data_IF_862358766937
#
_entry.id   IF_862358766937
#
_cell.length_a   1.000
_cell.length_b   1.000
_cell.length_c   1.000
_cell.angle_alpha   90.00
_cell.angle_beta   90.00
_cell.angle_gamma   90.00
#
_symmetry.space_group_name_H-M   'P 1'
#
loop_
_entity.id
_entity.type
_entity.pdbx_description
1 polymer ?
#
# COMPACT_ATOMS: atom_id res chain seq x y z
N UNK A 1 9.65 9.21 -6.17
CA UNK A 1 9.20 8.07 -6.70
C UNK A 1 8.82 6.97 -5.90
N UNK A 2 8.24 6.75 -5.26
CA UNK A 2 8.41 5.41 -4.56
C UNK A 2 8.45 4.32 -5.50
N UNK A 3 9.41 3.79 -5.57
CA UNK A 3 9.97 2.65 -6.10
C UNK A 3 8.54 1.31 -5.60
N UNK A 4 8.02 0.26 -6.36
CA UNK A 4 7.22 -0.44 -5.71
C UNK A 4 7.97 -1.42 -4.54
N UNK A 5 7.40 -1.87 -3.37
CA UNK A 5 8.44 -1.62 -2.18
C UNK A 5 7.62 -2.79 -1.25
N UNK A 6 8.28 -4.37 -1.28
CA UNK A 6 8.16 -5.27 0.00
C UNK A 6 8.70 -4.81 1.45
N UNK A 7 7.55 -5.30 2.46
CA UNK A 7 8.67 -5.19 3.62
C UNK A 7 7.69 -6.24 4.75
N UNK A 8 8.39 -6.64 5.96
CA UNK A 8 7.81 -7.93 6.75
C UNK A 8 7.18 -6.76 7.84
N UNK A 9 5.79 -6.81 8.26
CA UNK A 9 5.41 -6.50 8.89
C UNK A 9 5.70 -6.87 10.46
N UNK A 10 5.83 -6.10 11.40
CA UNK A 10 6.19 -6.64 12.90
C UNK A 10 5.11 -6.32 13.84
N UNK A 11 4.64 -7.08 15.16
CA UNK A 11 3.85 -7.30 15.63
C UNK A 11 4.74 -6.34 17.02
N UNK A 12 3.86 -6.55 18.07
CA UNK A 12 4.55 -5.74 19.33
C UNK A 12 5.78 -6.49 19.82
N UNK A 13 5.85 -7.57 19.63
CA UNK A 13 6.96 -8.45 20.61
C UNK A 13 8.41 -8.11 19.59
N UNK A 14 7.80 -7.63 18.12
CA UNK A 14 9.31 -7.52 17.11
C UNK A 14 9.38 -9.14 16.27
N UNK A 15 8.20 -9.73 16.47
CA UNK A 15 7.87 -10.92 15.35
C UNK A 15 7.35 -10.64 14.34
N UNK A 16 7.85 -11.20 12.95
CA UNK A 16 6.78 -10.95 11.63
C UNK A 16 5.42 -11.55 11.43
N UNK A 17 4.45 -10.60 11.76
CA UNK A 17 3.59 -10.92 11.55
C UNK A 17 2.56 -10.99 10.14
N UNK A 18 3.85 -10.32 9.29
CA UNK A 18 3.12 -10.47 7.91
C UNK A 18 3.76 -9.52 6.86
N UNK A 19 3.53 -9.90 5.43
CA UNK A 19 4.52 -9.05 4.47
C UNK A 19 3.35 -8.07 3.64
N UNK A 20 3.78 -6.95 3.78
CA UNK A 20 3.27 -5.59 3.08
C UNK A 20 3.80 -5.64 1.39
N UNK A 21 3.27 -4.90 0.64
CA UNK A 21 3.56 -4.48 -0.83
C UNK A 21 3.51 -3.33 -0.86
N UNK A 22 3.75 -2.29 -1.45
CA UNK A 22 3.06 -0.85 -1.82
C UNK A 22 3.80 -0.46 -3.24
N UNK A 23 2.84 -0.39 -4.37
CA UNK A 23 2.61 -0.42 -5.48
C UNK A 23 2.67 1.32 -5.46
N UNK A 24 3.13 1.85 -6.65
CA UNK A 24 2.91 3.02 -7.26
C UNK A 24 1.99 2.79 -8.74
N UNK A 25 0.89 3.62 -8.50
CA UNK A 25 -0.32 3.60 -9.55
C UNK A 25 -0.76 4.39 -10.28
N UNK A 26 -1.08 4.89 -11.20
CA UNK A 26 -2.04 6.27 -11.63
C UNK A 26 -3.23 5.64 -11.70
N UNK A 27 -4.29 5.76 -10.98
CA UNK A 27 -5.54 5.84 -11.33
C UNK A 27 -6.62 6.78 -11.88
N UNK A 28 -7.63 6.48 -12.52
CA UNK A 28 -8.50 7.57 -13.07
C UNK A 28 -9.33 7.57 -12.19
N UNK A 29 -10.52 8.63 -11.00
CA UNK A 29 -11.00 8.67 -10.62
C UNK A 29 -12.13 9.84 -10.82
N UNK A 30 -13.65 9.79 -10.47
CA UNK A 30 -14.27 10.83 -10.61
C UNK A 30 -13.91 11.92 -9.78
N UNK A 31 -13.39 13.19 -10.26
CA UNK A 31 -13.36 14.68 -9.56
C UNK A 31 -14.72 14.39 -8.57
N UNK A 32 -14.72 14.96 -7.39
CA UNK A 32 -15.70 15.12 -6.71
C UNK A 32 -16.14 16.86 -6.66
N UNK A 33 -17.07 16.94 -7.45
CA UNK A 33 -16.89 18.59 -7.60
C UNK A 33 -16.93 19.74 -5.97
N UNK A 34 -15.82 20.60 -6.09
CA UNK A 34 -15.32 21.41 -5.08
C UNK A 34 -16.48 22.09 -4.96
N UNK A 35 -17.20 23.21 -6.17
CA UNK A 35 -18.00 24.09 -5.71
C UNK A 35 -19.30 23.64 -6.71
N UNK A 36 -20.61 24.52 -6.88
CA UNK A 36 -21.59 24.79 -7.78
C UNK A 36 -21.22 24.93 -9.09
N UNK A 37 -21.62 23.87 -9.97
CA UNK A 37 -21.16 24.17 -11.40
C UNK A 37 -20.22 23.14 -12.51
N UNK A 38 -19.19 22.74 -12.03
CA UNK A 38 -18.29 22.23 -12.60
C UNK A 38 -19.12 20.47 -12.66
N UNK A 39 -19.41 20.25 -13.58
CA UNK A 39 -19.50 18.48 -14.27
C UNK A 39 -18.49 18.02 -14.11
N UNK A 40 -18.92 17.05 -13.09
CA UNK A 40 -17.55 15.90 -12.22
C UNK A 40 -16.96 15.44 -13.67
N UNK A 41 -15.72 15.64 -13.87
CA UNK A 41 -14.53 15.10 -14.46
C UNK A 41 -14.01 14.09 -13.97
N UNK A 42 -13.02 12.63 -15.25
CA UNK A 42 -12.30 12.03 -14.65
C UNK A 42 -10.75 12.68 -14.67
N UNK A 43 -10.18 12.72 -13.40
CA UNK A 43 -8.67 12.94 -13.09
C UNK A 43 -8.28 11.76 -13.21
N UNK A 44 -6.50 11.79 -13.90
CA UNK A 44 -5.45 10.67 -13.43
C UNK A 44 -4.84 11.15 -12.05
N UNK A 45 -4.55 10.58 -11.44
CA UNK A 45 -3.81 11.30 -10.27
C UNK A 45 -3.13 10.23 -9.34
N UNK A 46 -2.23 10.42 -9.06
CA UNK A 46 -0.95 9.12 -8.01
C UNK A 46 -1.56 8.61 -7.19
N UNK A 47 -1.29 7.33 -7.07
CA UNK A 47 -2.41 6.53 -6.27
C UNK A 47 -1.29 5.76 -5.41
N UNK A 48 -1.03 5.01 -4.16
CA UNK A 48 -0.45 3.85 -3.73
C UNK A 48 -1.24 2.39 -3.60
N UNK A 49 -1.19 1.65 -3.76
CA UNK A 49 -1.95 0.32 -3.42
C UNK A 49 -0.94 -0.10 -2.69
N UNK A 50 -1.63 -0.30 -1.18
CA UNK A 50 -0.95 -1.36 -0.19
C UNK A 50 -1.76 -2.56 0.22
N UNK A 51 -1.09 -3.35 -0.24
CA UNK A 51 -1.49 -5.33 -0.10
C UNK A 51 -0.79 -5.38 1.06
N UNK A 52 -1.47 -6.05 1.65
CA UNK A 52 -0.84 -6.98 2.79
C UNK A 52 -1.49 -8.44 3.13
N UNK A 53 -0.86 -9.15 3.46
CA UNK A 53 -0.92 -10.48 3.84
C UNK A 53 -0.25 -10.70 5.15
N UNK A 54 -1.36 -11.68 5.99
CA UNK A 54 -0.64 -12.22 7.49
C UNK A 54 0.31 -12.99 7.04
N UNK A 55 1.07 -13.55 8.30
CA UNK A 55 2.48 -14.55 7.61
C UNK A 55 1.75 -15.92 8.49
N UNK A 56 0.63 -15.93 8.35
CA UNK A 56 -0.66 -17.46 8.52
C UNK A 56 -1.01 -17.51 7.07
N UNK A 57 -1.13 -16.66 6.31
CA UNK A 57 -1.93 -16.42 5.18
C UNK A 57 -3.56 -16.36 5.57
N UNK A 58 -3.92 -16.42 6.57
CA UNK A 58 -5.03 -15.79 7.18
C UNK A 58 -6.05 -14.54 6.17
N UNK A 59 -5.18 -13.63 6.84
CA UNK A 59 -5.67 -12.19 6.37
C UNK A 59 -4.99 -11.74 4.58
N UNK A 60 -6.08 -11.44 3.47
CA UNK A 60 -5.65 -10.12 3.19
C UNK A 60 -5.89 -9.43 2.62
N UNK A 61 -5.45 -7.94 3.12
CA UNK A 61 -5.88 -6.34 3.33
C UNK A 61 -5.14 -6.01 2.05
N UNK A 62 -6.41 -5.38 1.68
CA UNK A 62 -6.26 -4.22 -0.11
C UNK A 62 -6.82 -2.79 0.37
N UNK A 63 -5.71 -1.75 -0.11
CA UNK A 63 -6.46 -0.74 0.77
C UNK A 63 -5.41 0.52 -0.66
N UNK A 64 -6.06 0.91 -1.13
CA UNK A 64 -5.71 2.15 -2.49
C UNK A 64 -5.88 3.82 -1.39
N UNK A 65 -4.83 4.25 -1.64
CA UNK A 65 -4.42 5.75 -0.90
C UNK A 65 -4.60 6.80 -2.22
N UNK A 66 -5.15 8.09 -1.55
CA UNK A 66 -5.16 8.80 -3.10
C UNK A 66 -4.28 10.53 -1.70
N UNK A 67 -4.12 11.22 -3.12
CA UNK A 67 -3.94 12.52 -2.45
C UNK A 67 -3.66 13.31 -1.10
N UNK A 68 -4.38 13.55 -1.00
CA UNK A 68 -3.51 14.42 1.06
C UNK A 68 -3.56 13.34 2.20
N UNK A 69 -4.08 11.68 1.25
CA UNK A 69 -4.17 10.59 2.55
C UNK A 69 -2.58 10.05 2.00
N UNK A 70 -2.16 9.46 1.09
CA UNK A 70 -0.72 9.74 0.58
C UNK A 70 0.18 10.71 1.26
N UNK A 71 -0.15 11.72 1.69
CA UNK A 71 0.81 12.59 2.59
C UNK A 71 1.21 11.76 3.74
N UNK A 72 -0.19 11.55 4.12
CA UNK A 72 -0.07 10.61 5.75
C UNK A 72 1.05 9.42 5.77
N UNK A 73 0.21 8.47 4.53
CA UNK A 73 1.34 7.25 4.73
C UNK A 73 2.47 7.62 4.07
N UNK A 74 2.41 8.56 3.40
CA UNK A 74 4.20 8.64 2.77
C UNK A 74 4.78 8.88 3.98
N UNK A 75 4.68 9.91 5.24
CA UNK A 75 5.28 9.79 6.40
C UNK A 75 5.14 9.10 7.52
N UNK A 76 3.97 7.82 7.22
CA UNK A 76 4.59 6.35 7.91
C UNK A 76 5.50 5.78 7.10
N UNK A 77 5.55 5.63 5.83
CA UNK A 77 6.90 4.69 5.33
C UNK A 77 7.66 5.10 5.72
N UNK A 78 8.21 6.22 5.45
CA UNK A 78 9.10 7.07 5.94
C UNK A 78 9.86 6.75 7.01
N UNK A 79 8.83 6.61 7.89
CA UNK A 79 9.26 6.04 9.41
C UNK A 79 9.07 4.49 9.41
N UNK A 80 9.29 3.88 8.50
CA UNK A 80 9.01 2.60 7.91
C UNK A 80 7.95 1.85 9.56
N UNK A 81 6.83 2.12 8.64
CA UNK A 81 5.32 1.86 9.69
C UNK A 81 4.14 1.82 8.20
N UNK A 82 3.80 0.98 8.37
CA UNK A 82 2.18 0.98 7.94
C UNK A 82 1.04 1.16 8.42
N UNK A 83 0.03 1.18 8.05
CA UNK A 83 -1.48 1.00 9.13
C UNK A 83 -2.13 -0.40 8.49
N UNK A 84 -2.28 -1.27 8.93
CA UNK A 84 -3.15 -2.79 8.75
C UNK A 84 -3.98 -3.01 9.59
N UNK A 85 -5.37 -3.00 9.30
CA UNK A 85 -6.60 -2.67 10.28
C UNK A 85 -6.95 -1.73 11.06
N UNK A 86 -6.08 -0.73 10.77
CA UNK A 86 -6.38 0.82 11.68
C UNK A 86 -5.14 0.64 12.55
N UNK A 87 -3.81 -0.08 12.62
CA UNK A 87 -3.07 -0.35 13.43
C UNK A 87 -2.07 0.14 12.89
N UNK A 88 -1.03 1.02 13.20
CA UNK A 88 -0.16 1.23 12.45
C UNK A 88 1.27 0.00 13.45
N UNK A 89 1.50 -0.22 12.09
CA UNK A 89 3.16 -0.94 12.33
C UNK A 89 4.23 -0.79 11.98
N UNK A 90 5.09 -1.29 12.84
CA UNK A 90 6.73 -1.05 12.29
C UNK A 90 6.76 -2.13 11.55
N UNK A 91 7.57 -1.44 10.14
CA UNK A 91 7.97 -2.57 8.85
C UNK A 91 9.45 -2.48 8.80
N UNK A 92 10.19 -3.87 8.52
CA UNK A 92 11.36 -3.55 8.00
C UNK A 92 11.06 -4.40 6.51
N UNK A 93 11.54 -2.75 5.92
CA UNK A 93 11.89 -2.38 4.60
C UNK A 93 12.23 -3.86 3.36
N UNK A 94 12.32 -4.67 2.62
CA UNK A 94 13.21 -5.05 2.06
C UNK A 94 13.85 -4.64 1.07
N UNK A 95 14.84 -5.05 0.27
CA UNK A 95 15.64 -4.86 -0.76
C UNK A 95 15.40 -5.05 -2.02
N UNK A 96 15.77 -4.03 -2.97
CA UNK A 96 15.15 -4.39 -4.26
C UNK A 96 14.35 -5.72 -5.02
N UNK A 97 15.77 -6.55 -4.92
CA UNK A 97 15.66 -7.80 -5.39
C UNK A 97 14.52 -8.61 -4.61
N UNK A 98 14.81 -8.27 -2.71
CA UNK A 98 13.42 -8.58 -2.08
C UNK A 98 11.81 -8.37 -2.72
N UNK A 99 12.09 -7.06 -2.87
CA UNK A 99 10.35 -6.83 -3.18
C UNK A 99 10.23 -7.08 -4.87
N UNK A 100 10.86 -7.39 -5.56
CA UNK A 100 10.74 -7.97 -6.90
C UNK A 100 10.08 -9.82 -6.56
N UNK A 101 11.20 -10.23 -5.35
CA UNK A 101 10.68 -11.61 -5.25
C UNK A 101 9.20 -11.67 -4.66
N UNK A 102 9.05 -10.55 -3.92
CA UNK A 102 7.15 -10.78 -2.97
C UNK A 102 6.08 -10.27 -4.13
N UNK A 103 6.99 -8.98 -5.32
CA UNK A 103 6.31 -8.71 -6.57
C UNK A 103 5.13 -10.60 -7.40
N UNK A 104 6.72 -11.00 -7.56
CA UNK A 104 6.62 -11.99 -8.77
C UNK A 104 5.33 -13.06 -7.87
N UNK A 105 5.55 -13.59 -6.69
CA UNK A 105 4.98 -13.98 -5.91
C UNK A 105 3.08 -13.75 -5.69
N UNK A 106 3.01 -12.55 -5.62
CA UNK A 106 1.67 -12.14 -5.48
C UNK A 106 0.83 -12.07 -6.99
N UNK A 107 1.92 -11.72 -7.87
CA UNK A 107 1.69 -11.76 -9.37
C UNK A 107 1.22 -13.29 -9.48
N UNK A 108 2.20 -14.25 -9.12
CA UNK A 108 1.17 -15.83 -9.39
C UNK A 108 0.27 -16.18 -8.65
N UNK A 109 0.15 -15.58 -7.26
CA UNK A 109 -1.52 -16.28 -6.27
C UNK A 109 -2.31 -15.50 -7.37
N UNK A 110 -2.73 -14.27 -7.82
CA UNK A 110 -3.82 -13.66 -8.36
C UNK A 110 -4.96 -14.43 -9.44
N UNK A 111 -3.43 -15.65 -9.98
CA UNK A 111 -4.25 -16.11 -11.33
C UNK A 111 -4.41 -17.96 -11.21
N UNK A 112 -4.67 -18.23 -9.78
CA UNK A 112 -4.90 -19.48 -8.77
C UNK A 112 -6.50 -19.08 -8.33
#
# INVERSE_FOLDING_TARGET
MFENRAGRVLGAEGREVGTVYLEEEELRRRSTPRWWGVLGGWVVEPAIHQHYWSSDGSIYEDAIVYGEGLRRSVGLWKASQVEVDGVIRPVRWATIAESEEVRAWMEGRAQD
#
